data_IF_260786845989
#
_entry.id   IF_260786845989
#
_cell.length_a   1.000
_cell.length_b   1.000
_cell.length_c   1.000
_cell.angle_alpha   90.00
_cell.angle_beta   90.00
_cell.angle_gamma   90.00
#
_symmetry.space_group_name_H-M   'P 1'
#
loop_
_entity.id
_entity.type
_entity.pdbx_description
1 polymer ?
#
# COMPACT_ATOMS: atom_id res chain seq x y z
N UNK A 1 3.93 8.52 2.31
CA UNK A 1 4.08 7.67 1.67
C UNK A 1 5.28 7.47 0.64
N UNK A 2 5.55 7.75 0.06
CA UNK A 2 6.92 7.75 -0.72
C UNK A 2 7.78 7.00 0.15
N UNK A 3 8.51 7.23 0.86
CA UNK A 3 9.16 7.04 2.01
C UNK A 3 8.74 5.23 1.95
N UNK A 4 7.53 5.02 2.54
CA UNK A 4 7.01 4.23 2.70
C UNK A 4 7.29 2.47 1.74
N UNK A 5 6.70 3.37 0.14
CA UNK A 5 6.58 2.47 -0.65
C UNK A 5 8.52 2.72 -0.86
N UNK A 6 9.76 3.30 -1.22
CA UNK A 6 10.86 3.11 -0.74
C UNK A 6 11.60 1.68 -0.26
N UNK A 7 10.90 1.60 1.09
CA UNK A 7 11.03 0.40 1.82
C UNK A 7 10.70 -0.61 1.36
N UNK A 8 9.59 -0.54 0.77
CA UNK A 8 8.81 -2.04 0.18
C UNK A 8 9.07 -2.39 -1.65
N UNK A 9 10.65 -1.72 -1.92
CA UNK A 9 10.90 -1.81 -3.47
C UNK A 9 12.56 -1.67 -3.59
N UNK A 10 13.02 -2.73 -3.97
CA UNK A 10 14.59 -2.80 -4.44
C UNK A 10 15.27 -2.07 -5.07
N UNK A 11 14.57 -2.08 -6.18
CA UNK A 11 15.67 -1.06 -7.71
C UNK A 11 15.22 0.05 -8.21
N UNK A 12 14.29 0.54 -7.85
CA UNK A 12 13.65 1.76 -7.78
C UNK A 12 13.63 2.93 -7.11
N UNK A 13 13.36 3.96 -6.90
CA UNK A 13 13.73 5.27 -5.69
C UNK A 13 12.16 5.93 -6.14
N UNK A 14 11.40 6.28 -5.33
CA UNK A 14 10.21 6.86 -5.58
C UNK A 14 10.40 8.56 -4.85
N UNK A 15 10.39 9.10 -5.52
CA UNK A 15 10.37 10.60 -4.23
C UNK A 15 8.97 11.41 -5.28
N UNK A 16 8.86 12.11 -4.14
CA UNK A 16 7.34 13.03 -3.97
C UNK A 16 8.02 14.19 -5.18
N UNK A 17 6.88 14.59 -6.13
CA UNK A 17 6.83 16.02 -6.88
C UNK A 17 5.58 16.75 -6.21
N UNK A 18 5.63 18.15 -6.65
CA UNK A 18 4.34 18.75 -6.54
C UNK A 18 2.61 18.11 -6.85
N UNK A 19 2.55 17.42 -8.10
CA UNK A 19 1.37 16.67 -8.17
C UNK A 19 1.60 15.22 -8.76
N UNK A 20 2.32 14.85 -7.86
CA UNK A 20 2.65 13.08 -8.04
C UNK A 20 3.54 12.65 -7.39
N UNK A 21 4.10 11.71 -8.25
CA UNK A 21 5.76 10.99 -7.67
C UNK A 21 6.24 10.94 -9.02
N UNK A 22 7.73 11.14 -8.94
CA UNK A 22 8.66 10.39 -9.99
C UNK A 22 9.21 9.22 -9.18
N UNK A 23 9.46 7.70 -10.26
CA UNK A 23 10.11 6.31 -10.25
C UNK A 23 11.50 6.51 -10.72
N UNK A 24 12.24 6.47 -10.21
CA UNK A 24 14.24 6.82 -10.70
C UNK A 24 14.42 5.46 -10.65
N UNK A 25 14.64 4.70 -12.15
CA UNK A 25 15.62 3.39 -12.12
C UNK A 25 17.12 3.83 -11.78
N UNK A 26 17.73 3.04 -11.45
CA UNK A 26 19.22 3.12 -11.03
C UNK A 26 20.28 3.48 -12.57
N UNK A 27 19.32 3.24 -13.53
CA UNK A 27 19.67 3.53 -14.90
C UNK A 27 19.94 5.19 -14.88
N UNK A 28 19.32 5.69 -13.89
CA UNK A 28 19.38 7.25 -14.39
C UNK A 28 17.77 7.51 -14.93
N UNK A 29 17.07 6.80 -15.39
CA UNK A 29 15.81 6.94 -16.44
C UNK A 29 14.79 7.12 -14.94
N UNK A 30 14.14 8.22 -15.23
CA UNK A 30 13.05 9.02 -14.70
C UNK A 30 11.44 9.00 -15.37
N UNK A 31 10.26 8.34 -14.02
CA UNK A 31 8.85 8.44 -15.17
C UNK A 31 8.41 9.46 -14.08
N UNK A 32 7.76 10.45 -14.47
CA UNK A 32 6.20 10.67 -13.16
C UNK A 32 5.61 9.93 -13.68
N UNK A 33 4.79 10.13 -12.95
CA UNK A 33 3.33 9.41 -12.37
C UNK A 33 2.56 10.32 -11.70
N UNK A 34 1.57 10.75 -12.09
CA UNK A 34 0.03 11.58 -11.34
C UNK A 34 -1.05 10.90 -10.62
N UNK A 35 -0.82 9.73 -10.65
CA UNK A 35 -2.16 8.71 -9.98
C UNK A 35 -1.25 7.74 -8.97
N UNK A 36 -2.41 7.31 -7.94
CA UNK A 36 -1.89 6.10 -7.36
C UNK A 36 -1.62 5.12 -7.90
N UNK A 37 -2.58 4.58 -8.77
CA UNK A 37 -2.69 3.11 -9.60
C UNK A 37 -1.69 3.29 -10.57
N UNK A 38 -1.07 4.73 -10.73
CA UNK A 38 0.22 4.59 -12.16
C UNK A 38 1.03 4.21 -11.22
N UNK A 39 1.05 4.78 -10.05
CA UNK A 39 2.88 4.65 -9.00
C UNK A 39 2.69 3.42 -8.85
N UNK A 40 1.37 2.66 -8.40
CA UNK A 40 1.43 1.27 -7.97
C UNK A 40 2.27 0.38 -9.05
N UNK A 41 1.08 0.32 -10.27
CA UNK A 41 1.70 -0.37 -11.29
C UNK A 41 3.51 -0.24 -11.76
N UNK A 42 4.00 0.74 -11.67
CA UNK A 42 5.27 1.46 -12.15
C UNK A 42 6.34 0.87 -11.31
N UNK A 43 6.02 0.20 -9.92
CA UNK A 43 6.60 0.29 -8.83
C UNK A 43 6.37 -1.50 -8.10
N UNK A 44 5.39 -1.79 -8.75
CA UNK A 44 5.02 -3.45 -8.21
C UNK A 44 6.12 -3.99 -9.03
N UNK A 45 6.39 -4.59 -10.33
CA UNK A 45 7.64 -5.28 -10.93
C UNK A 45 8.82 -5.22 -9.83
N UNK A 46 9.08 -4.38 -8.61
CA UNK A 46 10.58 -3.86 -8.40
C UNK A 46 9.99 -4.06 -6.84
N UNK A 47 8.77 -4.58 -6.70
CA UNK A 47 8.29 -5.43 -5.00
C UNK A 47 9.79 -6.10 -4.42
N UNK A 48 9.84 -6.07 -3.46
CA UNK A 48 10.91 -6.43 -2.68
C UNK A 48 10.35 -8.34 -2.20
N UNK A 49 9.05 -8.26 -1.55
CA UNK A 49 8.36 -9.42 -1.13
C UNK A 49 7.27 -9.87 -1.89
N UNK A 50 7.43 -11.29 -2.07
CA UNK A 50 6.50 -12.74 -3.05
C UNK A 50 5.37 -12.56 -2.47
N UNK A 51 4.90 -12.76 -1.39
CA UNK A 51 3.60 -12.80 -0.45
C UNK A 51 3.40 -11.78 0.41
N UNK A 52 2.16 -11.80 0.69
CA UNK A 52 1.68 -11.21 1.83
C UNK A 52 1.90 -11.20 3.40
N UNK A 53 2.94 -12.08 4.00
CA UNK A 53 3.67 -12.43 5.01
C UNK A 53 4.86 -11.87 5.18
N UNK A 54 5.46 -11.84 3.91
CA UNK A 54 7.03 -10.45 3.48
C UNK A 54 6.56 -9.14 3.69
N UNK A 55 5.72 -8.96 3.22
CA UNK A 55 4.87 -7.70 3.17
C UNK A 55 4.42 -7.31 3.98
N UNK A 56 3.92 -7.95 5.17
CA UNK A 56 3.52 -7.35 6.48
C UNK A 56 4.60 -7.17 7.02
N UNK A 57 5.56 -7.96 6.98
CA UNK A 57 6.91 -8.17 7.73
C UNK A 57 7.97 -6.80 7.56
N UNK A 58 7.45 -6.35 6.57
CA UNK A 58 8.36 -5.58 5.90
C UNK A 58 7.71 -4.04 6.54
N UNK A 59 6.62 -3.83 6.54
CA UNK A 59 5.95 -3.08 7.09
C UNK A 59 6.18 -2.71 8.70
N UNK A 60 6.00 -3.87 9.65
CA UNK A 60 6.31 -3.88 11.01
C UNK A 60 7.53 -3.09 11.02
N UNK A 61 8.69 -3.10 9.86
CA UNK A 61 9.86 -3.12 10.83
C UNK A 61 9.73 -1.32 10.14
N UNK A 62 9.08 -0.36 8.69
CA UNK A 62 9.33 0.80 9.14
C UNK A 62 8.32 1.58 9.94
N UNK A 63 9.48 2.65 10.86
CA UNK A 63 9.28 3.29 11.67
C UNK A 63 8.34 4.20 11.58
N UNK A 64 7.27 3.93 12.42
CA UNK A 64 6.34 5.11 12.76
C UNK A 64 6.90 6.54 12.39
N UNK A 65 5.71 6.55 11.30
CA UNK A 65 5.81 8.38 10.59
C UNK A 65 5.69 9.43 12.14
N UNK A 66 6.28 10.19 12.19
CA UNK A 66 6.38 11.81 12.62
C UNK A 66 5.70 12.49 12.40
N UNK A 67 3.92 11.93 12.30
CA UNK A 67 2.67 12.88 12.26
C UNK A 67 2.43 13.81 13.00
N UNK A 68 2.47 15.17 12.76
CA UNK A 68 1.21 16.10 13.44
C UNK A 68 0.23 15.23 13.25
N UNK A 69 -0.67 15.34 14.59
CA UNK A 69 -2.04 15.15 14.34
C UNK A 69 -2.59 15.47 13.63
N UNK A 70 -3.44 14.10 12.49
CA UNK A 70 -3.85 14.02 11.21
C UNK A 70 -5.47 14.69 11.95
N UNK A 71 -5.87 16.07 11.28
CA UNK A 71 -7.28 16.20 11.18
C UNK A 71 -8.08 15.18 10.70
N UNK A 72 -8.85 14.43 12.36
CA UNK A 72 -9.89 13.62 11.70
C UNK A 72 -10.69 14.37 10.60
N UNK A 73 -10.82 13.21 9.24
CA UNK A 73 -11.46 13.70 8.07
C UNK A 73 -12.70 12.40 8.14
N UNK A 74 -13.81 12.92 8.51
CA UNK A 74 -15.21 12.50 8.70
C UNK A 74 -15.20 11.44 7.16
N UNK A 75 -14.63 10.51 6.50
CA UNK A 75 -15.31 9.68 5.76
C UNK A 75 -16.41 9.04 6.04
N UNK A 76 -17.37 8.76 5.03
CA UNK A 76 -18.24 8.08 5.14
C UNK A 76 -17.93 6.98 5.61
N UNK A 77 -18.35 6.57 6.89
CA UNK A 77 -18.36 5.07 7.23
C UNK A 77 -18.85 3.47 6.99
N UNK A 78 -17.93 3.53 6.07
CA UNK A 78 -18.65 1.56 5.08
C UNK A 78 -18.55 0.44 6.72
N UNK A 79 -19.36 0.33 7.14
CA UNK A 79 -19.58 -0.96 8.00
C UNK A 79 -19.22 -2.13 7.31
N UNK A 80 -17.88 -2.85 7.98
CA UNK A 80 -17.28 -3.82 7.56
C UNK A 80 -17.99 -5.46 7.30
N UNK A 81 -18.43 -5.83 6.11
CA UNK A 81 -18.94 -6.84 5.83
C UNK A 81 -17.76 -7.53 5.96
N UNK A 82 -17.91 -8.57 7.12
CA UNK A 82 -16.83 -10.20 6.52
C UNK A 82 -17.24 -10.33 5.02
N UNK A 83 -16.08 -10.10 4.62
CA UNK A 83 -16.27 -10.87 2.87
C UNK A 83 -16.04 -12.40 3.31
N UNK A 84 -17.14 -13.34 3.19
CA UNK A 84 -16.97 -14.81 3.90
C UNK A 84 -16.08 -14.93 2.53
N UNK A 85 -14.99 -15.82 3.18
CA UNK A 85 -13.87 -16.17 1.92
C UNK A 85 -12.66 -15.72 1.63
N UNK A 86 -12.45 -14.54 2.29
CA UNK A 86 -11.53 -13.51 2.08
C UNK A 86 -10.50 -13.97 3.70
N UNK A 87 -9.34 -13.96 2.93
CA UNK A 87 -8.19 -13.39 3.84
C UNK A 87 -7.58 -12.39 4.30
N UNK A 88 -7.57 -12.07 5.84
CA UNK A 88 -6.78 -11.15 6.52
C UNK A 88 -5.32 -10.51 6.21
N UNK A 89 -5.14 -9.86 5.73
CA UNK A 89 -3.77 -8.99 5.13
C UNK A 89 -3.48 -7.78 5.90
N UNK A 90 -2.31 -7.39 5.74
CA UNK A 90 -1.89 -6.43 6.91
C UNK A 90 -2.28 -5.91 8.53
N UNK A 91 -2.85 -6.90 9.38
CA UNK A 91 -3.66 -7.05 10.56
C UNK A 91 -2.83 -6.70 11.77
N UNK A 92 -1.55 -6.82 11.73
CA UNK A 92 -0.77 -6.54 12.14
C UNK A 92 0.11 -5.19 12.64
N UNK A 93 0.10 -4.50 11.56
CA UNK A 93 0.59 -3.50 11.23
C UNK A 93 -0.75 -1.97 11.55
N UNK A 94 -0.33 -1.40 12.84
CA UNK A 94 -1.48 -0.65 13.45
C UNK A 94 -1.19 0.77 13.51
N UNK A 95 0.36 0.83 13.33
CA UNK A 95 1.10 1.69 13.83
C UNK A 95 1.58 2.89 12.30
N UNK A 96 0.95 2.17 11.16
CA UNK A 96 1.16 3.17 10.24
C UNK A 96 -0.45 4.10 9.48
N UNK A 97 -0.56 4.64 9.58
CA UNK A 97 -1.60 6.06 9.12
C UNK A 97 -2.27 5.01 7.69
N UNK A 98 -3.52 5.11 7.51
CA UNK A 98 -4.64 4.72 6.30
C UNK A 98 -3.93 4.66 5.28
N UNK A 99 -3.70 5.93 4.57
CA UNK A 99 -2.73 6.32 3.30
C UNK A 99 -1.68 5.20 3.18
N UNK A 100 -0.73 5.14 3.96
CA UNK A 100 0.57 4.01 3.82
C UNK A 100 -0.06 2.40 4.03
N UNK A 101 -1.22 2.06 4.49
CA UNK A 101 -1.61 0.92 4.74
C UNK A 101 -2.69 0.81 3.48
N UNK A 102 -3.19 1.97 2.37
CA UNK A 102 -4.03 1.54 1.23
C UNK A 102 -2.71 1.06 0.28
N UNK A 103 -1.79 2.53 0.28
CA UNK A 103 -0.68 1.93 -0.86
C UNK A 103 0.26 0.93 -0.81
N UNK A 104 0.54 0.02 0.49
CA UNK A 104 0.82 -1.03 0.71
C UNK A 104 -0.22 -2.22 0.09
N UNK A 105 -1.34 -2.25 0.52
CA UNK A 105 -2.46 -3.36 0.01
C UNK A 105 -2.37 -3.10 -1.65
N UNK A 106 -2.53 -1.76 -2.03
CA UNK A 106 -2.21 -1.82 -3.78
C UNK A 106 -1.58 -2.44 -3.82
N UNK A 107 -0.21 -2.39 -3.83
CA UNK A 107 0.87 -2.76 -3.73
C UNK A 107 1.12 -4.43 -3.80
N UNK A 108 0.65 -4.99 -2.77
CA UNK A 108 0.41 -6.33 -2.56
C UNK A 108 -0.31 -7.33 -3.07
N UNK A 109 -1.47 -6.62 -3.76
CA UNK A 109 -2.71 -6.78 -4.35
C UNK A 109 -2.11 -6.59 -6.05
N UNK A 110 -0.75 -6.24 -5.96
CA UNK A 110 -0.36 -6.50 -7.63
C UNK A 110 0.82 -7.20 -7.80
N UNK A 111 1.37 -7.54 -6.48
CA UNK A 111 2.92 -8.33 -6.19
C UNK A 111 2.94 -9.20 -5.75
N UNK A 112 1.84 -9.82 -4.65
CA UNK A 112 1.66 -10.63 -4.17
C UNK A 112 0.95 -11.78 -4.63
N UNK A 113 0.84 -13.35 -4.57
CA UNK A 113 0.04 -14.05 -4.95
C UNK A 113 -1.15 -13.85 -4.37
N UNK A 114 -2.07 -13.96 -5.49
CA UNK A 114 -3.88 -13.66 -4.77
C UNK A 114 -4.33 -14.77 -5.50
N UNK A 115 -4.44 -16.02 -5.10
CA UNK A 115 -5.40 -16.71 -5.09
C UNK A 115 -6.78 -17.39 -4.53
N UNK A 116 -6.72 -16.24 -3.54
CA UNK A 116 -8.01 -16.07 -2.77
C UNK A 116 -8.41 -14.75 -2.60
N UNK A 117 -9.69 -13.62 -2.42
CA UNK A 117 -9.41 -12.59 -2.29
C UNK A 117 -9.08 -12.42 -0.77
N UNK A 118 -8.64 -11.01 -0.49
CA UNK A 118 -7.84 -10.99 0.61
C UNK A 118 -8.02 -8.99 1.05
N UNK A 119 -8.75 -9.11 2.22
CA UNK A 119 -9.04 -7.88 2.96
C UNK A 119 -8.13 -7.05 4.14
N UNK A 120 -7.79 -5.90 4.32
CA UNK A 120 -7.05 -5.52 5.18
C UNK A 120 -7.89 -3.79 5.99
N UNK A 121 -7.91 -4.09 7.41
CA UNK A 121 -8.13 -2.58 7.83
C UNK A 121 -7.15 -1.81 8.10
N UNK A 122 -8.04 -0.29 7.08
CA UNK A 122 -7.26 0.91 7.12
C UNK A 122 -6.98 1.29 8.67
N UNK A 123 -8.22 1.40 9.26
CA UNK A 123 -8.71 2.29 10.66
C UNK A 123 -9.70 1.19 10.95
N UNK A 124 -10.09 1.97 12.43
CA UNK A 124 -11.10 1.11 13.29
C UNK A 124 -12.60 1.15 12.25
N UNK A 125 -12.85 1.72 11.15
CA UNK A 125 -13.54 1.84 10.58
C UNK A 125 -14.16 1.88 9.55
N UNK A 126 -13.18 1.30 8.34
CA UNK A 126 -12.59 1.03 7.27
C UNK A 126 -11.86 -0.06 6.91
N UNK A 127 -12.49 -1.00 6.10
CA UNK A 127 -12.00 -2.36 5.69
C UNK A 127 -11.44 -1.91 3.84
N UNK A 128 -10.54 -2.39 3.07
CA UNK A 128 -10.72 -2.49 1.74
C UNK A 128 -9.98 -4.29 1.14
N UNK A 129 -11.13 -4.46 0.59
CA UNK A 129 -11.21 -6.12 -0.27
C UNK A 129 -10.30 -5.97 -1.27
N UNK A 130 -9.72 -6.96 -1.71
CA UNK A 130 -8.89 -6.96 -3.16
C UNK A 130 -9.14 -8.49 -4.16
N UNK A 131 -8.85 -8.81 -4.89
CA UNK A 131 -8.42 -9.73 -5.59
C UNK A 131 -7.70 -9.71 -7.09
N UNK A 132 -6.72 -10.52 -7.49
CA UNK A 132 -5.91 -10.17 -8.82
C UNK A 132 -6.17 -9.29 -9.47
N UNK A 133 -5.16 -8.17 -8.39
CA UNK A 133 -4.66 -6.51 -9.23
C UNK A 133 -6.00 -5.81 -8.82
N UNK A 134 -7.47 -5.79 -8.52
CA UNK A 134 -8.15 -5.12 -8.37
C UNK A 134 -8.50 -5.22 -7.06
N UNK A 135 -8.70 -3.45 -6.57
CA UNK A 135 -8.87 -3.26 -5.01
C UNK A 135 -10.15 -2.95 -5.01
N UNK A 136 -10.71 -3.02 -4.03
CA UNK A 136 -12.68 -2.44 -3.64
C UNK A 136 -12.81 -2.08 -2.65
N UNK A 137 -13.61 -1.18 -2.21
CA UNK A 137 -14.22 -0.46 -1.30
C UNK A 137 -15.33 -0.23 -0.90
#
# INVERSE_FOLDING_TARGET
>A
MARCLDALVTSVAVRPLTQGWVVKKPTGAARPVQTLDGLIKAIAPHARHHDWAELERALLEIPTPRQPRAEQVDWPKRTIQNQEGASPVLSRVTHLPAHMKLAAFALGVQSCDTSTRVFTALDDSHSLGGHEGVVTG
#
